data_IF_842834762404
#
_entry.id   IF_842834762404
#
_cell.length_a   1.000
_cell.length_b   1.000
_cell.length_c   1.000
_cell.angle_alpha   90.00
_cell.angle_beta   90.00
_cell.angle_gamma   90.00
#
_symmetry.space_group_name_H-M   'P 1'
#
loop_
_entity.id
_entity.type
_entity.pdbx_description
1 polymer ?
#
# COMPACT_ATOMS: atom_id res chain seq x y z
N UNK A 1 -4.77 29.11 -5.40
CA UNK A 1 -4.15 27.83 -5.05
C UNK A 1 -5.05 27.46 -4.37
N UNK A 2 -6.20 26.09 -4.71
CA UNK A 2 -6.93 25.26 -4.05
C UNK A 2 -5.61 24.30 -3.67
N UNK A 3 -5.04 24.56 -2.58
CA UNK A 3 -4.11 23.61 -2.02
C UNK A 3 -4.72 22.50 -1.77
N UNK A 4 -4.93 21.31 -2.62
CA UNK A 4 -5.46 19.94 -1.79
C UNK A 4 -4.80 19.36 -0.41
N UNK A 5 -4.86 20.16 0.35
CA UNK A 5 -5.10 19.30 2.12
C UNK A 5 -5.99 18.75 2.77
N UNK A 6 -6.98 18.58 1.78
CA UNK A 6 -7.85 17.47 2.02
C UNK A 6 -6.96 16.02 1.60
N UNK A 7 -6.37 15.54 1.05
CA UNK A 7 -4.97 14.62 0.46
C UNK A 7 -4.75 13.12 1.99
N UNK A 8 -4.47 14.06 2.88
CA UNK A 8 -4.22 13.34 3.94
C UNK A 8 -4.55 14.18 5.35
N UNK A 9 -4.61 13.22 6.31
CA UNK A 9 -5.07 13.23 7.13
C UNK A 9 -3.99 12.98 8.48
N UNK A 10 -3.37 13.88 9.65
CA UNK A 10 -2.71 13.90 10.82
C UNK A 10 -2.91 14.62 11.77
N UNK A 11 -3.42 13.60 12.97
CA UNK A 11 -3.86 14.56 14.44
C UNK A 11 -3.16 15.37 14.25
N UNK A 12 -1.54 15.00 14.96
CA UNK A 12 -0.86 16.17 15.36
C UNK A 12 -0.07 17.29 14.39
N UNK A 13 -0.81 17.42 13.59
CA UNK A 13 -0.62 18.62 12.47
C UNK A 13 -1.59 19.38 12.25
N UNK A 14 -1.52 20.96 11.58
CA UNK A 14 -2.68 21.50 11.21
C UNK A 14 -2.78 21.10 10.12
N UNK A 15 -4.26 20.45 10.06
CA UNK A 15 -4.90 19.87 8.42
C UNK A 15 -4.66 20.92 7.33
N UNK A 16 -5.02 22.28 7.11
CA UNK A 16 -4.58 23.19 6.20
C UNK A 16 -3.00 22.73 5.61
N UNK A 17 -2.07 23.89 6.25
CA UNK A 17 -1.01 24.17 6.03
C UNK A 17 -0.16 22.66 6.48
N UNK A 18 -0.36 21.70 6.98
CA UNK A 18 0.52 20.72 7.32
C UNK A 18 1.29 21.19 8.26
N UNK A 19 1.37 22.02 8.97
CA UNK A 19 3.03 22.16 9.84
C UNK A 19 2.23 21.47 11.23
N UNK A 20 3.57 21.19 11.84
CA UNK A 20 3.54 20.42 13.31
C UNK A 20 4.88 21.07 13.71
N UNK A 21 5.18 20.21 15.32
CA UNK A 21 6.38 20.48 15.65
C UNK A 21 6.70 21.95 16.37
N UNK A 22 8.04 21.75 17.07
CA UNK A 22 8.63 23.29 17.36
C UNK A 22 7.85 24.40 16.57
N UNK A 23 7.41 25.29 17.48
CA UNK A 23 6.79 26.59 17.11
C UNK A 23 5.31 26.61 16.67
N UNK A 24 4.87 25.78 16.62
CA UNK A 24 3.65 25.85 16.02
C UNK A 24 2.46 24.77 17.25
N UNK A 25 1.89 26.16 17.62
CA UNK A 25 0.28 25.96 18.51
C UNK A 25 -0.65 25.26 17.57
N UNK A 26 -0.84 23.95 18.23
CA UNK A 26 -2.11 23.89 17.08
C UNK A 26 -3.24 24.29 18.43
N UNK A 27 -4.67 24.14 18.00
CA UNK A 27 -5.49 24.56 18.47
C UNK A 27 -6.65 23.75 18.16
N UNK A 28 -7.39 22.66 18.59
CA UNK A 28 -8.28 21.16 18.54
C UNK A 28 -9.67 21.65 17.80
N UNK A 29 -10.36 21.10 17.23
CA UNK A 29 -12.12 21.56 16.81
C UNK A 29 -12.63 21.57 17.95
N UNK A 30 -13.61 22.83 18.67
CA UNK A 30 -14.21 22.53 20.00
C UNK A 30 -15.24 22.07 19.69
N UNK A 31 -16.25 21.47 18.62
CA UNK A 31 -16.82 20.45 18.69
C UNK A 31 -16.37 19.22 18.49
N UNK A 32 -15.70 18.69 17.71
CA UNK A 32 -15.72 17.22 17.92
C UNK A 32 -14.19 17.10 18.49
N UNK A 33 -12.60 17.53 18.71
CA UNK A 33 -11.89 17.34 19.43
C UNK A 33 -11.07 16.39 18.31
N UNK A 34 -11.43 16.08 17.02
CA UNK A 34 -10.52 15.30 16.70
C UNK A 34 -9.33 15.53 15.57
N UNK A 35 -9.35 16.75 15.33
CA UNK A 35 -8.89 18.01 13.93
C UNK A 35 -8.19 18.84 14.81
N UNK A 36 -7.06 19.21 13.91
CA UNK A 36 -6.58 20.35 14.54
C UNK A 36 -5.94 21.37 13.58
N UNK A 37 -5.85 22.85 13.85
CA UNK A 37 -5.59 23.81 13.52
C UNK A 37 -4.42 24.85 13.88
N UNK A 38 -3.45 25.08 13.28
CA UNK A 38 -2.41 26.27 13.91
C UNK A 38 -3.05 27.64 14.11
N UNK A 39 -4.39 27.91 13.46
CA UNK A 39 -4.88 29.51 13.74
C UNK A 39 -6.56 28.96 13.63
N UNK A 40 -7.36 30.60 13.57
CA UNK A 40 -8.70 30.38 13.35
C UNK A 40 -8.45 30.34 11.85
N UNK A 41 -7.80 31.10 11.27
CA UNK A 41 -7.91 31.22 9.79
C UNK A 41 -8.07 30.06 8.96
N UNK A 42 -7.17 28.98 9.26
CA UNK A 42 -7.43 27.72 8.56
C UNK A 42 -8.75 26.93 9.03
N UNK A 43 -8.79 27.11 10.13
CA UNK A 43 -10.07 26.99 10.94
C UNK A 43 -11.32 27.34 10.37
N UNK A 44 -11.43 28.57 9.30
CA UNK A 44 -12.46 28.90 8.82
C UNK A 44 -12.22 28.33 7.34
N UNK A 45 -11.23 28.27 6.88
CA UNK A 45 -11.07 27.84 5.60
C UNK A 45 -11.16 26.37 5.48
N UNK A 46 -11.14 25.82 6.21
CA UNK A 46 -11.48 23.83 6.16
C UNK A 46 -13.41 24.17 6.50
N UNK A 47 -14.15 24.96 7.54
CA UNK A 47 -14.68 24.72 7.79
C UNK A 47 -16.31 24.48 6.97
N UNK A 48 -16.45 25.11 5.35
CA UNK A 48 -17.45 24.50 5.05
C UNK A 48 -17.28 23.03 4.71
N UNK A 49 -16.25 22.53 4.21
CA UNK A 49 -16.18 20.71 4.13
C UNK A 49 -16.31 20.27 5.21
N UNK A 50 -15.83 20.57 6.75
CA UNK A 50 -15.91 20.06 8.25
C UNK A 50 -16.85 20.01 9.08
N UNK A 51 -17.89 20.89 8.21
CA UNK A 51 -18.90 21.24 9.64
C UNK A 51 -20.18 19.84 10.02
N UNK A 52 -20.40 19.52 9.13
CA UNK A 52 -21.31 18.68 8.93
C UNK A 52 -20.57 17.43 9.31
N UNK A 53 -19.53 17.00 8.75
CA UNK A 53 -18.94 15.76 9.92
C UNK A 53 -18.91 16.02 11.12
N UNK A 54 -18.08 17.24 11.23
CA UNK A 54 -18.30 17.26 13.04
C UNK A 54 -19.71 17.69 13.64
N UNK A 55 -20.54 18.17 13.18
CA UNK A 55 -21.73 17.59 13.85
C UNK A 55 -22.08 16.00 14.08
N UNK A 56 -21.80 15.38 13.51
CA UNK A 56 -22.48 14.13 13.11
C UNK A 56 -21.36 13.56 13.98
N UNK A 57 -19.87 13.55 14.12
CA UNK A 57 -19.28 13.38 15.31
C UNK A 57 -20.00 13.78 16.19
N UNK A 58 -20.47 14.63 16.97
CA UNK A 58 -20.63 15.45 18.09
C UNK A 58 -22.20 14.42 18.46
N UNK A 59 -22.57 14.55 17.90
CA UNK A 59 -23.84 13.32 18.14
C UNK A 59 -24.00 12.34 18.42
N UNK A 60 -23.30 11.30 17.54
CA UNK A 60 -22.53 9.83 17.74
C UNK A 60 -21.85 9.37 19.08
N UNK A 61 -21.06 10.61 19.48
CA UNK A 61 -20.41 10.72 20.64
C UNK A 61 -21.54 10.94 22.19
N UNK A 62 -22.00 11.59 21.58
CA UNK A 62 -23.15 11.83 22.92
C UNK A 62 -24.03 10.95 23.12
N UNK A 63 -24.75 10.39 21.81
CA UNK A 63 -25.72 9.41 22.22
C UNK A 63 -24.92 8.12 22.67
N UNK A 64 -23.68 7.65 22.39
CA UNK A 64 -22.97 6.32 22.50
C UNK A 64 -22.06 6.18 23.49
N UNK A 65 -21.61 7.17 24.39
CA UNK A 65 -20.34 7.11 25.24
C UNK A 65 -19.07 6.71 25.03
N UNK A 66 -18.40 7.22 24.15
CA UNK A 66 -16.83 6.37 24.21
C UNK A 66 -15.74 6.67 25.30
N UNK A 67 -16.09 6.33 26.23
CA UNK A 67 -15.31 6.04 27.03
C UNK A 67 -14.75 4.42 27.76
N UNK A 68 -13.52 4.32 26.40
CA UNK A 68 -13.08 3.59 26.40
C UNK A 68 -11.51 3.40 26.37
N UNK A 69 -10.38 2.69 27.54
CA UNK A 69 -8.77 2.91 27.82
C UNK A 69 -8.32 1.41 27.75
N UNK A 70 -7.19 1.56 27.75
CA UNK A 70 -6.33 -0.01 27.71
C UNK A 70 -7.19 -1.07 27.25
N UNK A 71 -7.79 -1.38 25.78
CA UNK A 71 -8.24 -2.37 25.47
C UNK A 71 -7.14 -2.47 24.36
N UNK A 72 -7.24 -4.22 23.65
CA UNK A 72 -6.40 -4.49 22.50
C UNK A 72 -6.20 -4.10 21.52
N UNK A 73 -5.30 -4.18 20.78
CA UNK A 73 -4.84 -3.81 19.82
C UNK A 73 -6.25 -3.92 18.35
N UNK A 74 -6.69 -5.10 18.73
CA UNK A 74 -7.97 -5.43 18.07
C UNK A 74 -9.21 -4.64 18.21
N UNK A 75 -9.75 -4.64 19.45
CA UNK A 75 -10.63 -3.94 20.63
C UNK A 75 -10.56 -2.62 19.52
N UNK A 76 -9.29 -2.02 20.23
CA UNK A 76 -9.20 -0.26 19.71
C UNK A 76 -9.56 -0.19 17.94
N UNK A 77 -8.83 -1.23 17.46
CA UNK A 77 -9.27 -0.95 15.98
C UNK A 77 -10.95 -1.38 15.12
N UNK A 78 -11.49 -2.29 16.03
CA UNK A 78 -13.07 -2.25 16.09
C UNK A 78 -14.22 -0.89 16.51
N UNK A 79 -13.38 -0.75 17.77
CA UNK A 79 -14.00 0.59 18.41
C UNK A 79 -13.87 1.97 17.66
N UNK A 80 -12.73 2.31 16.61
CA UNK A 80 -12.59 3.08 15.34
C UNK A 80 -13.54 2.60 14.54
N UNK A 81 -13.47 1.25 13.82
CA UNK A 81 -14.31 1.19 12.86
C UNK A 81 -15.80 1.45 12.81
N UNK A 82 -16.32 1.53 14.38
CA UNK A 82 -17.81 0.97 14.66
C UNK A 82 -17.49 2.60 14.81
N UNK A 83 -16.95 3.54 15.24
CA UNK A 83 -17.48 5.05 15.59
C UNK A 83 -17.57 5.71 13.89
N UNK A 84 -16.48 5.05 13.27
CA UNK A 84 -16.63 5.75 11.82
C UNK A 84 -18.09 5.09 10.88
N UNK A 85 -18.62 3.91 11.19
CA UNK A 85 -19.69 3.17 10.79
C UNK A 85 -20.71 4.34 10.87
N UNK A 86 -20.92 4.43 12.32
CA UNK A 86 -21.81 5.28 13.16
C UNK A 86 -22.07 6.98 12.38
N UNK A 87 -21.00 6.94 12.47
CA UNK A 87 -20.78 8.79 11.87
C UNK A 87 -20.74 8.94 10.03
N UNK A 88 -20.91 7.65 9.41
CA UNK A 88 -20.79 7.56 8.32
C UNK A 88 -22.87 7.44 7.44
N UNK A 89 -22.99 6.61 8.47
CA UNK A 89 -24.92 6.57 8.50
C UNK A 89 -25.48 8.04 9.08
N UNK A 90 -24.51 8.71 9.18
CA UNK A 90 -25.70 9.54 9.50
C UNK A 90 -25.10 11.04 8.19
N UNK A 91 -24.37 10.85 7.67
CA UNK A 91 -24.05 12.08 6.82
C UNK A 91 -24.83 11.70 5.13
N UNK A 92 -25.06 12.69 4.25
CA UNK A 92 -26.10 12.10 3.62
C UNK A 92 -24.40 11.39 1.89
N UNK A 93 -23.90 11.40 2.39
CA UNK A 93 -23.03 11.16 1.25
C UNK A 93 -21.75 9.86 2.11
N UNK A 94 -20.86 9.66 1.43
CA UNK A 94 -19.39 8.82 1.68
C UNK A 94 -18.58 10.03 2.53
N UNK A 95 -17.52 9.15 3.50
CA UNK A 95 -16.96 9.82 3.78
C UNK A 95 -15.52 10.36 2.92
N UNK A 96 -15.05 11.05 2.97
CA UNK A 96 -13.54 12.07 1.71
C UNK A 96 -12.44 10.74 2.37
N UNK A 97 -11.03 11.02 2.10
CA UNK A 97 -10.12 9.81 2.23
C UNK A 97 -9.55 10.40 3.74
N UNK A 98 -9.59 11.40 3.86
CA UNK A 98 -9.10 12.27 5.03
C UNK A 98 -9.71 12.27 6.51
N UNK A 99 -11.35 12.30 6.25
CA UNK A 99 -12.02 12.07 6.93
C UNK A 99 -12.42 10.66 7.08
N UNK A 100 -11.98 9.44 6.61
CA UNK A 100 -12.04 8.01 6.89
C UNK A 100 -10.44 7.71 7.80
N UNK A 101 -9.25 8.58 7.32
CA UNK A 101 -7.99 8.96 8.39
C UNK A 101 -8.28 9.74 9.24
N UNK A 102 -8.95 10.05 9.70
CA UNK A 102 -9.49 11.15 11.21
C UNK A 102 -10.19 9.67 12.17
N UNK A 103 -10.34 8.81 11.51
CA UNK A 103 -10.90 7.82 12.21
C UNK A 103 -10.01 6.84 12.52
N UNK A 104 -9.32 6.55 11.42
CA UNK A 104 -8.48 5.10 11.85
C UNK A 104 -7.22 5.86 12.14
N UNK A 105 -6.71 7.35 12.36
CA UNK A 105 -5.66 7.57 12.68
C UNK A 105 -6.01 8.68 14.04
N UNK A 106 -6.63 8.72 14.87
CA UNK A 106 -7.66 9.60 16.18
C UNK A 106 -5.86 10.12 17.13
N UNK A 107 -6.25 11.16 17.46
CA UNK A 107 -5.47 11.33 18.57
C UNK A 107 -5.25 10.73 19.82
N UNK A 108 -5.19 9.81 20.05
CA UNK A 108 -4.88 9.06 21.22
C UNK A 108 -3.40 8.84 21.55
N UNK A 109 -3.33 8.29 22.82
CA UNK A 109 -1.62 7.94 24.04
C UNK A 109 -1.58 6.58 22.86
N UNK A 110 -0.48 6.20 22.11
CA UNK A 110 -0.16 5.34 21.06
C UNK A 110 -0.09 3.64 22.13
N UNK A 111 -0.12 4.08 23.63
CA UNK A 111 -0.16 2.90 24.24
C UNK A 111 -1.50 2.43 24.94
N UNK A 112 -1.88 3.51 25.48
CA UNK A 112 -3.07 3.55 26.42
C UNK A 112 -4.49 3.52 26.11
N UNK A 113 -4.37 4.08 24.97
CA UNK A 113 -5.55 4.47 24.06
C UNK A 113 -6.08 6.08 24.87
N UNK A 114 -5.33 6.39 25.74
CA UNK A 114 -6.16 7.93 26.38
C UNK A 114 -6.36 8.91 25.08
N UNK A 115 -7.58 9.68 25.42
CA UNK A 115 -7.98 10.95 24.55
C UNK A 115 -8.59 11.67 25.11
N UNK A 116 -7.91 12.23 26.28
CA UNK A 116 -8.05 13.66 26.66
C UNK A 116 -7.24 14.46 26.38
N UNK A 117 -7.89 15.85 25.78
CA UNK A 117 -6.51 16.54 25.45
C UNK A 117 -5.65 17.22 26.13
N UNK A 118 -6.23 17.07 27.16
CA UNK A 118 -5.38 17.88 28.38
C UNK A 118 -4.31 16.86 29.33
N UNK A 119 -4.14 15.37 28.67
CA UNK A 119 -3.06 14.64 29.43
C UNK A 119 -2.26 13.89 28.37
N UNK A 120 -2.64 14.36 27.21
CA UNK A 120 -1.71 14.03 25.64
C UNK A 120 -0.46 15.03 25.51
N UNK A 121 0.48 14.51 25.36
CA UNK A 121 1.67 15.35 24.56
C UNK A 121 2.25 14.59 23.29
N UNK A 122 2.04 15.81 22.05
CA UNK A 122 1.81 15.53 20.68
C UNK A 122 3.87 15.27 20.64
N UNK A 123 4.28 14.08 19.65
CA UNK A 123 5.45 13.71 18.86
C UNK A 123 5.60 14.85 18.71
N UNK A 124 7.18 15.71 18.89
CA UNK A 124 7.47 17.00 18.26
C UNK A 124 8.21 16.52 17.05
N UNK A 125 7.96 15.52 16.73
CA UNK A 125 9.05 15.16 15.36
C UNK A 125 8.25 14.35 14.28
N UNK A 126 7.60 13.63 15.11
CA UNK A 126 6.11 12.64 13.94
C UNK A 126 5.33 13.30 14.05
N UNK A 127 4.05 13.59 12.96
CA UNK A 127 2.54 13.89 12.77
C UNK A 127 1.97 12.97 13.58
N UNK A 128 2.37 11.81 13.76
CA UNK A 128 1.51 11.03 14.11
C UNK A 128 1.23 10.64 15.70
N UNK A 129 2.19 10.32 16.81
CA UNK A 129 2.28 9.97 17.73
C UNK A 129 1.25 10.50 18.98
N UNK A 130 0.72 10.48 20.12
CA UNK A 130 0.54 11.48 21.12
C UNK A 130 0.72 10.35 21.66
N UNK A 131 1.46 10.73 23.43
CA UNK A 131 1.53 9.89 24.78
C UNK A 131 1.14 10.42 25.67
N UNK A 132 0.66 9.82 26.68
CA UNK A 132 0.31 10.53 28.13
C UNK A 132 1.21 10.16 28.91
N UNK A 133 1.94 10.99 30.05
CA UNK A 133 2.58 11.04 30.93
C UNK A 133 3.01 9.85 31.32
N UNK A 134 2.65 8.78 31.74
CA UNK A 134 2.98 7.62 31.71
C UNK A 134 3.84 7.02 30.65
N UNK A 135 3.32 6.87 29.37
CA UNK A 135 4.00 6.25 28.60
C UNK A 135 5.28 7.30 27.35
N UNK A 136 5.04 8.55 28.19
CA UNK A 136 6.20 9.25 27.39
C UNK A 136 7.62 8.35 26.80
N UNK A 137 7.96 7.80 27.21
CA UNK A 137 8.89 7.31 27.07
C UNK A 137 8.86 5.39 26.69
N UNK A 138 7.72 5.43 26.08
CA UNK A 138 7.39 3.75 25.92
C UNK A 138 8.16 3.30 24.49
N UNK A 139 8.68 2.38 24.59
CA UNK A 139 9.60 1.73 23.35
C UNK A 139 8.70 1.73 21.92
N UNK A 140 7.09 1.27 22.11
CA UNK A 140 6.70 1.23 21.31
C UNK A 140 6.52 2.71 20.43
N UNK A 141 6.80 3.89 20.85
CA UNK A 141 7.54 4.76 19.88
C UNK A 141 8.98 5.32 20.10
N UNK A 142 9.79 3.85 19.56
CA UNK A 142 11.11 3.85 19.57
C UNK A 142 11.61 4.82 18.59
N UNK A 143 12.89 5.47 18.47
CA UNK A 143 13.76 6.18 17.00
C UNK A 143 13.32 6.30 16.27
N UNK A 144 13.45 4.73 15.84
CA UNK A 144 13.02 4.07 14.42
C UNK A 144 11.50 4.26 13.86
N UNK A 145 10.73 3.79 15.12
CA UNK A 145 9.76 4.18 14.69
C UNK A 145 8.93 5.33 14.04
N UNK A 146 9.55 6.37 15.11
CA UNK A 146 9.48 7.70 15.01
C UNK A 146 10.07 8.03 13.39
N UNK A 147 10.91 7.68 13.20
CA UNK A 147 11.41 8.28 11.75
C UNK A 147 10.57 8.27 10.55
N UNK A 148 10.33 6.41 10.91
CA UNK A 148 9.61 6.38 9.49
C UNK A 148 8.39 6.98 9.80
N UNK A 149 7.62 6.97 10.74
CA UNK A 149 6.73 8.19 11.01
C UNK A 149 6.85 9.17 10.58
N UNK A 150 7.54 9.96 10.61
CA UNK A 150 8.18 11.00 9.79
C UNK A 150 7.97 10.95 8.67
N UNK A 151 8.63 10.08 7.95
CA UNK A 151 8.99 9.73 6.57
C UNK A 151 7.09 9.55 5.77
N UNK A 152 6.82 8.86 6.74
CA UNK A 152 4.92 8.72 5.83
C UNK A 152 4.71 9.88 5.84
N UNK A 153 4.78 10.99 6.93
CA UNK A 153 4.12 12.04 6.76
C UNK A 153 4.68 12.79 5.78
N UNK A 154 5.97 13.33 5.67
CA UNK A 154 6.63 13.75 4.06
C UNK A 154 6.51 13.51 2.97
N UNK A 155 5.98 11.87 3.01
CA UNK A 155 5.75 11.42 1.76
C UNK A 155 4.27 11.44 0.63
N UNK A 156 3.20 11.61 2.47
CA UNK A 156 2.24 12.28 2.27
C UNK A 156 1.93 13.78 1.49
N UNK A 157 2.47 14.76 2.10
CA UNK A 157 2.35 16.06 2.15
C UNK A 157 3.21 15.92 0.77
N UNK A 158 4.24 15.58 0.32
CA UNK A 158 5.04 15.72 -0.92
C UNK A 158 3.73 15.13 -2.05
N UNK A 159 3.30 14.14 -1.97
CA UNK A 159 2.61 13.57 -3.18
C UNK A 159 1.48 14.48 -3.47
N UNK A 160 0.65 15.38 -2.08
CA UNK A 160 -0.11 15.69 -2.31
C UNK A 160 0.06 17.12 -2.64
N UNK A 161 1.34 17.53 -2.92
CA UNK A 161 1.73 18.90 -3.78
C UNK A 161 1.91 18.85 -5.48
N UNK A 162 1.72 17.74 -5.74
CA UNK A 162 2.15 17.48 -7.18
C UNK A 162 0.81 16.51 -7.79
N UNK A 163 0.14 18.20 -7.60
CA UNK A 163 -1.26 18.00 -8.25
C UNK A 163 -1.52 17.67 -9.59
N UNK A 164 -0.53 17.45 -10.36
CA UNK A 164 -0.47 17.03 -11.70
C UNK A 164 -0.38 15.34 -11.75
N UNK A 165 -0.26 14.46 -10.64
CA UNK A 165 -0.58 13.19 -10.35
C UNK A 165 1.48 12.66 -11.98
N UNK A 166 2.37 13.44 -12.25
CA UNK A 166 3.13 13.12 -12.71
C UNK A 166 3.83 11.89 -12.15
N UNK A 167 3.99 10.29 -12.97
CA UNK A 167 4.28 9.48 -12.54
C UNK A 167 6.17 9.79 -12.65
N UNK A 168 6.85 9.09 -11.63
CA UNK A 168 8.12 9.16 -11.44
C UNK A 168 9.28 9.18 -12.67
N UNK A 169 10.30 9.63 -13.05
CA UNK A 169 10.70 9.39 -14.34
C UNK A 169 11.70 7.74 -13.82
N UNK A 170 11.31 7.27 -14.46
CA UNK A 170 11.91 5.65 -14.98
C UNK A 170 12.53 5.07 -16.25
N UNK A 171 13.27 6.53 -16.59
CA UNK A 171 14.00 6.28 -17.63
C UNK A 171 15.14 5.51 -17.46
N UNK A 172 15.80 5.80 -16.40
CA UNK A 172 16.97 4.71 -15.87
C UNK A 172 16.59 3.18 -15.64
N UNK A 173 15.66 3.08 -16.42
CA UNK A 173 15.26 1.28 -16.48
C UNK A 173 15.79 0.74 -17.50
N UNK A 174 16.57 1.77 -18.81
CA UNK A 174 16.71 1.55 -19.91
C UNK A 174 18.33 1.18 -19.57
N UNK A 175 19.02 1.32 -18.76
CA UNK A 175 20.08 1.65 -18.64
C UNK A 175 20.52 -0.60 -17.55
N UNK A 176 19.28 -0.82 -17.25
CA UNK A 176 19.23 -1.66 -15.89
C UNK A 176 20.20 -2.87 -16.94
N UNK A 177 21.24 -3.61 -16.94
CA UNK A 177 21.32 -4.67 -17.83
C UNK A 177 22.17 -5.73 -16.65
N UNK A 178 21.71 -7.04 -17.07
CA UNK A 178 22.13 -8.27 -16.45
C UNK A 178 20.97 -8.21 -14.76
N UNK A 179 20.93 -9.53 -14.17
CA UNK A 179 20.22 -9.98 -13.24
C UNK A 179 21.47 -9.30 -12.00
N UNK A 180 22.48 -10.13 -12.14
CA UNK A 180 23.14 -10.63 -11.20
C UNK A 180 23.92 -9.87 -9.97
N UNK A 181 23.52 -8.57 -9.97
CA UNK A 181 24.45 -7.56 -8.78
C UNK A 181 23.48 -6.95 -7.59
N UNK A 182 22.50 -7.04 -7.96
CA UNK A 182 21.73 -6.10 -7.01
C UNK A 182 20.67 -7.57 -5.85
N UNK A 183 21.05 -6.87 -4.68
CA UNK A 183 20.43 -7.77 -3.62
C UNK A 183 19.40 -7.79 -3.10
N UNK A 184 18.74 -6.31 -2.71
CA UNK A 184 17.72 -5.78 -2.88
C UNK A 184 17.12 -4.38 -2.96
N UNK A 185 16.05 -4.46 -2.34
CA UNK A 185 15.31 -3.01 -3.36
C UNK A 185 16.39 -1.51 -3.19
N UNK A 186 16.90 -1.38 -1.85
CA UNK A 186 18.16 -0.56 -1.73
C UNK A 186 18.93 -0.03 -2.86
N UNK A 187 19.74 -1.20 -2.61
CA UNK A 187 20.62 -1.70 -3.64
C UNK A 187 20.80 -1.39 -4.95
N UNK A 188 19.25 -1.92 -5.82
CA UNK A 188 19.43 -2.20 -6.82
C UNK A 188 18.78 -0.09 -7.26
N UNK A 189 17.72 0.33 -6.03
CA UNK A 189 17.87 1.89 -7.08
C UNK A 189 19.40 2.55 -6.48
N UNK A 190 19.67 2.65 -5.86
CA UNK A 190 20.75 3.23 -5.27
C UNK A 190 21.98 2.61 -6.79
N UNK A 191 21.95 1.82 -7.19
CA UNK A 191 22.61 1.56 -8.43
C UNK A 191 22.61 1.89 -9.90
N UNK A 192 21.70 2.41 -9.77
CA UNK A 192 20.75 2.18 -11.16
C UNK A 192 20.03 3.95 -11.23
N UNK A 193 19.79 4.28 -10.07
CA UNK A 193 18.98 5.74 -10.23
C UNK A 193 20.27 6.72 -9.87
N UNK A 194 20.43 7.42 -10.98
CA UNK A 194 21.52 8.57 -10.64
C UNK A 194 20.68 9.57 -9.85
N UNK A 195 20.88 9.82 -8.10
CA UNK A 195 20.57 10.36 -7.50
C UNK A 195 21.47 11.98 -7.78
N UNK A 196 22.13 11.65 -8.65
CA UNK A 196 23.53 13.07 -9.05
C UNK A 196 22.92 13.28 -10.15
N UNK A 197 22.10 14.23 -11.18
CA UNK A 197 22.35 15.20 -11.65
C UNK A 197 21.20 15.80 -11.91
N UNK A 198 20.66 17.09 -12.06
CA UNK A 198 20.81 18.36 -12.57
C UNK A 198 18.91 18.65 -12.61
N UNK A 199 18.06 18.58 -11.86
CA UNK A 199 16.93 19.36 -11.80
C UNK A 199 16.98 19.80 -10.49
N UNK A 200 16.43 21.65 -10.47
CA UNK A 200 15.94 22.10 -9.96
C UNK A 200 14.81 21.61 -8.45
N UNK A 201 15.30 21.40 -7.39
CA UNK A 201 13.97 20.95 -6.35
C UNK A 201 13.80 19.64 -6.46
N UNK A 202 14.61 18.77 -6.40
CA UNK A 202 14.04 17.60 -6.34
C UNK A 202 13.58 16.63 -4.95
N UNK A 203 12.96 15.86 -4.91
CA UNK A 203 12.69 15.85 -3.36
C UNK A 203 13.43 15.07 -2.43
N UNK A 204 13.82 14.92 -1.01
CA UNK A 204 14.63 14.51 -0.21
C UNK A 204 14.66 13.11 -1.11
N UNK A 205 15.98 12.46 -0.48
CA UNK A 205 16.64 11.56 -1.11
C UNK A 205 15.82 10.25 -1.14
N UNK A 206 15.43 10.21 0.43
CA UNK A 206 14.72 9.17 1.12
C UNK A 206 12.70 9.11 0.55
N UNK A 207 12.51 10.35 -0.12
CA UNK A 207 11.26 10.58 -0.43
C UNK A 207 11.29 9.90 -1.78
N UNK A 208 12.08 10.35 -3.06
CA UNK A 208 12.32 9.75 -4.40
C UNK A 208 12.59 7.62 -4.17
N UNK A 209 13.82 7.45 -3.57
CA UNK A 209 13.88 6.02 -2.91
C UNK A 209 12.67 5.23 -2.52
N UNK A 210 11.62 6.20 -1.56
CA UNK A 210 9.84 5.43 -1.52
C UNK A 210 9.77 5.28 -2.21
N UNK A 211 9.81 6.55 -3.55
CA UNK A 211 8.39 6.60 -4.17
C UNK A 211 8.53 5.73 -5.75
N UNK A 212 9.99 5.26 -5.59
CA UNK A 212 10.60 4.32 -7.24
C UNK A 212 10.58 3.13 -6.55
N UNK A 213 10.54 2.91 -5.12
CA UNK A 213 10.26 1.29 -4.69
C UNK A 213 9.25 1.06 -4.81
N UNK A 214 8.12 1.53 -4.87
CA UNK A 214 6.74 1.03 -5.22
C UNK A 214 6.34 0.91 -6.23
N UNK A 215 6.92 1.64 -7.23
CA UNK A 215 6.93 1.22 -8.95
C UNK A 215 7.88 -0.02 -9.09
N UNK A 216 8.99 -0.26 -8.65
CA UNK A 216 9.47 -1.43 -8.90
C UNK A 216 9.17 -2.53 -7.74
N UNK A 217 8.63 -2.73 -6.77
CA UNK A 217 8.31 -4.14 -5.52
C UNK A 217 7.90 -4.89 -6.52
N UNK A 218 6.82 -5.03 -7.07
CA UNK A 218 5.80 -5.75 -8.21
C UNK A 218 7.00 -6.33 -9.20
N UNK A 219 7.55 -6.07 -9.89
CA UNK A 219 8.50 -6.56 -11.18
C UNK A 219 9.67 -7.00 -10.77
N UNK A 220 10.83 -6.35 -9.96
CA UNK A 220 11.53 -6.98 -9.06
C UNK A 220 11.13 -8.30 -8.42
N UNK A 221 9.91 -8.55 -7.38
CA UNK A 221 9.25 -9.30 -6.96
C UNK A 221 9.04 -10.66 -7.38
N UNK A 222 8.58 -10.76 -9.00
CA UNK A 222 8.61 -11.80 -9.48
C UNK A 222 9.84 -12.11 -9.72
N UNK A 223 10.86 -10.82 -10.15
CA UNK A 223 11.82 -11.56 -10.76
C UNK A 223 12.61 -12.29 -9.85
N UNK A 224 12.56 -12.03 -8.39
CA UNK A 224 13.21 -12.87 -7.58
C UNK A 224 12.62 -14.60 -7.35
N UNK A 225 11.41 -14.18 -7.13
CA UNK A 225 10.93 -15.34 -7.22
C UNK A 225 11.26 -16.66 -8.46
N UNK A 226 11.53 -15.72 -9.15
CA UNK A 226 11.52 -16.59 -11.03
C UNK A 226 12.84 -17.08 -10.59
N UNK A 227 13.90 -16.27 -9.75
CA UNK A 227 15.63 -16.70 -9.61
C UNK A 227 15.22 -17.84 -8.68
N UNK A 228 14.62 -17.92 -7.66
CA UNK A 228 14.13 -18.63 -6.51
C UNK A 228 14.06 -20.48 -7.31
N UNK A 229 13.36 -19.94 -8.26
CA UNK A 229 12.74 -21.48 -9.30
C UNK A 229 13.75 -21.58 -10.54
N UNK A 230 15.34 -21.50 -10.67
CA UNK A 230 15.86 -21.21 -11.26
C UNK A 230 14.98 -21.01 -12.73
N UNK A 231 14.02 -20.65 -12.85
CA UNK A 231 12.86 -20.04 -13.88
C UNK A 231 14.01 -20.00 -15.10
N UNK A 232 14.19 -20.68 -16.32
CA UNK A 232 14.38 -21.18 -17.38
C UNK A 232 13.33 -20.83 -18.62
N UNK A 233 12.98 -19.28 -19.24
CA UNK A 233 12.21 -19.15 -20.36
C UNK A 233 11.55 -20.47 -21.55
N UNK A 234 10.51 -20.61 -21.37
CA UNK A 234 10.71 -21.91 -22.76
C UNK A 234 10.78 -21.45 -23.96
N UNK A 235 11.05 -20.32 -24.10
CA UNK A 235 11.04 -19.58 -25.72
C UNK A 235 11.65 -17.86 -25.32
N UNK A 236 11.36 -17.22 -26.20
CA UNK A 236 11.63 -15.33 -26.15
C UNK A 236 10.09 -14.72 -25.96
N UNK A 237 8.88 -15.61 -25.25
CA UNK A 237 7.75 -14.67 -24.61
C UNK A 237 7.78 -15.43 -22.74
N UNK A 238 7.26 -14.51 -22.43
CA UNK A 238 6.73 -14.70 -21.08
C UNK A 238 5.04 -13.97 -20.72
N UNK A 239 4.17 -15.44 -20.65
CA UNK A 239 3.03 -14.82 -20.06
C UNK A 239 2.68 -14.87 -18.59
N UNK A 240 2.83 -13.39 -17.69
CA UNK A 240 2.51 -13.59 -16.68
C UNK A 240 1.18 -12.96 -16.18
N UNK A 241 0.17 -14.10 -15.35
CA UNK A 241 -0.78 -13.49 -14.43
C UNK A 241 -0.68 -13.12 -13.47
N UNK A 242 -1.39 -11.62 -13.53
CA UNK A 242 -1.65 -10.96 -12.31
C UNK A 242 -2.55 -10.80 -11.51
N UNK A 243 -2.63 -11.39 -10.42
CA UNK A 243 -3.89 -12.35 -9.88
C UNK A 243 -4.37 -11.31 -8.44
N UNK A 244 -5.89 -10.95 -8.17
CA UNK A 244 -6.35 -9.58 -7.25
C UNK A 244 -5.73 -8.86 -7.69
N UNK A 245 -5.29 -8.53 -9.09
CA UNK A 245 -5.07 -7.10 -9.60
C UNK A 245 -5.76 -5.86 -9.14
N UNK A 246 -5.17 -4.90 -8.99
CA UNK A 246 -6.15 -3.70 -8.99
C UNK A 246 -5.42 -2.42 -9.21
N UNK A 247 -5.95 -1.20 -8.81
CA UNK A 247 -5.67 -0.13 -9.60
C UNK A 247 -3.97 0.37 -9.58
N UNK A 248 -3.29 -0.32 -8.25
CA UNK A 248 -1.90 -0.10 -7.87
C UNK A 248 -1.01 -0.60 -8.74
N UNK A 249 -1.86 -1.97 -9.35
CA UNK A 249 -0.75 -2.45 -10.38
C UNK A 249 -0.77 -1.81 -11.80
N UNK A 250 -2.05 -1.01 -12.15
CA UNK A 250 -2.16 -0.28 -13.07
C UNK A 250 -1.14 0.94 -13.33
N UNK A 251 -1.42 1.81 -12.09
CA UNK A 251 -0.63 3.16 -11.80
C UNK A 251 1.05 2.58 -12.01
N UNK A 252 1.78 1.55 -11.39
CA UNK A 252 2.81 0.81 -11.99
C UNK A 252 3.35 0.33 -12.84
N UNK A 253 2.26 0.19 -13.98
CA UNK A 253 2.33 -0.80 -15.55
C UNK A 253 4.12 -0.42 -15.90
N UNK A 254 3.93 0.73 -15.75
CA UNK A 254 5.30 1.33 -16.41
C UNK A 254 6.36 0.73 -16.14
N UNK A 255 6.98 0.48 -14.77
CA UNK A 255 8.22 -0.18 -14.13
C UNK A 255 8.45 -1.99 -15.21
N UNK A 256 7.17 -2.51 -15.40
CA UNK A 256 7.15 -3.84 -15.62
C UNK A 256 8.10 -4.28 -16.95
N UNK A 257 8.30 -2.93 -17.40
CA UNK A 257 9.19 -2.89 -18.80
C UNK A 257 11.22 -3.63 -18.35
N UNK A 258 11.36 -3.20 -16.84
CA UNK A 258 12.20 -3.60 -16.71
C UNK A 258 12.39 -5.28 -16.34
N UNK A 259 11.52 -6.22 -17.11
CA UNK A 259 11.40 -7.58 -17.22
C UNK A 259 12.46 -8.00 -18.61
N UNK A 260 12.13 -6.54 -19.90
CA UNK A 260 12.75 -7.08 -20.97
C UNK A 260 13.77 -7.19 -20.65
N UNK A 261 15.05 -6.26 -20.00
CA UNK A 261 16.08 -6.07 -19.48
C UNK A 261 16.78 -6.86 -18.39
N UNK A 262 15.82 -6.88 -17.72
CA UNK A 262 16.65 -8.14 -16.67
C UNK A 262 17.16 -9.44 -17.03
N UNK A 263 15.94 -9.81 -18.07
CA UNK A 263 15.85 -11.18 -18.57
C UNK A 263 15.87 -10.95 -19.87
N UNK A 264 17.28 -10.74 -20.78
CA UNK A 264 17.32 -9.91 -21.96
C UNK A 264 16.84 -10.71 -23.22
N UNK A 265 16.55 -11.68 -22.75
CA UNK A 265 16.54 -13.18 -23.85
C UNK A 265 15.02 -13.40 -24.31
N UNK A 266 14.15 -12.72 -23.55
CA UNK A 266 12.54 -12.42 -23.94
C UNK A 266 12.62 -11.24 -25.00
N UNK A 267 11.96 -11.53 -26.14
CA UNK A 267 11.43 -10.35 -27.37
C UNK A 267 9.97 -9.98 -26.48
N UNK A 268 9.24 -10.41 -25.77
CA UNK A 268 7.36 -10.18 -25.21
C UNK A 268 7.68 -10.87 -24.09
N UNK A 269 6.96 -9.73 -23.38
CA UNK A 269 6.55 -9.39 -22.01
C UNK A 269 4.99 -9.51 -21.92
N UNK A 270 3.75 -10.01 -21.70
CA UNK A 270 2.56 -10.49 -21.80
C UNK A 270 2.26 -10.66 -20.36
N UNK A 271 1.84 -9.18 -19.70
CA UNK A 271 1.21 -9.35 -18.68
C UNK A 271 -0.34 -9.33 -18.59
N UNK A 272 -1.10 -10.05 -18.11
CA UNK A 272 -2.71 -10.73 -17.75
C UNK A 272 -2.74 -10.37 -16.24
N UNK A 273 -3.67 -8.79 -16.35
CA UNK A 273 -3.90 -8.30 -14.78
C UNK A 273 -5.55 -8.70 -14.60
N UNK A 274 -5.99 -9.61 -13.61
CA UNK A 274 -7.48 -9.74 -13.58
C UNK A 274 -7.61 -9.50 -11.84
N UNK A 275 -8.63 -9.22 -11.73
CA UNK A 275 -9.73 -8.50 -10.99
C UNK A 275 -10.83 -7.98 -10.97
N UNK A 276 -11.61 -8.06 -9.99
CA UNK A 276 -12.76 -7.75 -10.10
C UNK A 276 -13.06 -5.54 -10.24
N UNK A 277 -11.92 -5.32 -9.22
CA UNK A 277 -11.58 -3.87 -9.29
C UNK A 277 -11.49 -2.93 -10.31
N UNK A 278 -10.87 -3.77 -11.57
CA UNK A 278 -10.13 -3.37 -12.51
C UNK A 278 -11.07 -2.66 -13.59
N UNK A 279 -10.58 -1.65 -13.99
CA UNK A 279 -11.36 -0.92 -15.22
C UNK A 279 -11.21 -1.81 -16.46
N UNK A 280 -12.32 -1.69 -17.51
CA UNK A 280 -12.71 -2.39 -18.14
C UNK A 280 -11.65 -1.69 -19.52
N UNK A 281 -10.85 -0.74 -19.25
CA UNK A 281 -10.17 -0.10 -20.31
C UNK A 281 -8.66 -0.58 -20.61
N UNK A 282 -8.45 -0.66 -21.96
CA UNK A 282 -6.99 -1.05 -22.16
C UNK A 282 -5.53 -0.02 -22.07
N UNK A 283 -4.43 -0.35 -20.88
CA UNK A 283 -3.58 0.61 -20.60
C UNK A 283 -2.53 0.13 -22.17
N UNK A 284 -2.35 1.40 -22.83
CA UNK A 284 -0.89 1.43 -23.75
C UNK A 284 -0.17 1.56 -22.81
N UNK A 285 0.97 1.16 -22.96
CA UNK A 285 2.22 1.32 -22.74
C UNK A 285 3.15 0.93 -23.57
N UNK A 286 4.11 2.36 -24.08
CA UNK A 286 5.53 1.99 -24.38
C UNK A 286 6.56 1.83 -24.09
N UNK A 287 7.65 0.96 -24.98
CA UNK A 287 8.29 0.51 -24.69
C UNK A 287 9.97 1.50 -24.76
N UNK A 288 10.78 1.73 -24.11
CA UNK A 288 12.03 2.57 -24.00
C UNK A 288 12.57 2.53 -25.95
N UNK A 289 13.20 3.45 -26.12
CA UNK A 289 14.16 3.36 -27.44
C UNK A 289 14.69 2.01 -27.91
N UNK A 290 15.49 1.46 -26.33
CA UNK A 290 16.01 0.44 -26.66
C UNK A 290 15.68 -0.88 -26.73
N UNK A 291 14.12 -0.87 -26.38
CA UNK A 291 13.27 -2.79 -26.75
C UNK A 291 13.04 -1.86 -28.10
N UNK A 292 12.76 -1.35 -28.47
CA UNK A 292 11.60 -1.13 -29.89
C UNK A 292 13.59 -1.26 -30.88
N UNK A 293 14.30 -0.68 -30.62
CA UNK A 293 15.33 -1.28 -31.85
C UNK A 293 16.01 -2.66 -31.41
N UNK A 294 15.34 -3.54 -30.11
CA UNK A 294 15.42 -4.55 -29.92
C UNK A 294 14.28 -5.22 -30.53
N UNK A 295 12.95 -5.07 -30.87
CA UNK A 295 11.87 -5.48 -31.36
C UNK A 295 11.20 -5.95 -30.00
N UNK A 296 11.30 -5.77 -28.77
CA UNK A 296 10.89 -6.20 -27.88
C UNK A 296 9.48 -5.50 -27.62
N UNK A 297 8.73 -6.05 -26.95
CA UNK A 297 7.10 -6.20 -26.58
C UNK A 297 6.64 -6.11 -25.17
N UNK A 298 6.32 -5.01 -24.54
CA UNK A 298 5.43 -5.02 -23.24
C UNK A 298 3.79 -4.99 -23.87
N UNK A 299 3.49 -6.13 -23.30
CA UNK A 299 1.72 -5.70 -23.64
C UNK A 299 1.05 -6.22 -22.20
N UNK A 300 -0.03 -5.59 -22.13
CA UNK A 300 -1.03 -5.47 -20.91
C UNK A 300 -2.50 -5.53 -21.61
N UNK A 301 -3.07 -6.78 -20.31
CA UNK A 301 -4.23 -7.39 -21.20
C UNK A 301 -4.88 -6.90 -19.66
N UNK A 302 -6.37 -6.82 -19.88
CA UNK A 302 -7.16 -6.25 -18.50
C UNK A 302 -8.41 -7.20 -18.13
N UNK A 303 -8.48 -7.96 -17.24
CA UNK A 303 -9.85 -8.42 -17.00
C UNK A 303 -10.95 -8.23 -15.30
N UNK A 304 -11.78 -7.46 -15.41
CA UNK A 304 -12.24 -7.17 -14.86
C UNK A 304 -13.15 -8.49 -14.27
N UNK A 305 -12.93 -9.65 -13.55
CA UNK A 305 -12.80 -10.52 -13.37
C UNK A 305 -12.35 -11.29 -12.50
N UNK A 306 -13.27 -12.26 -11.89
CA UNK A 306 -12.33 -13.49 -10.55
C UNK A 306 -11.78 -14.13 -11.25
N UNK A 307 -10.87 -14.88 -11.17
CA UNK A 307 -9.76 -15.92 -11.87
C UNK A 307 -9.86 -16.75 -12.38
N UNK A 308 -11.32 -17.47 -11.47
CA UNK A 308 -11.98 -18.68 -12.18
C UNK A 308 -12.57 -18.31 -13.42
N UNK A 309 -13.03 -17.19 -13.44
CA UNK A 309 -14.18 -16.61 -14.24
C UNK A 309 -13.08 -16.17 -16.20
N UNK A 310 -11.76 -15.67 -15.62
CA UNK A 310 -11.48 -15.48 -16.99
C UNK A 310 -10.82 -16.89 -17.35
N UNK A 311 -10.55 -17.95 -16.29
CA UNK A 311 -9.98 -18.99 -16.92
C UNK A 311 -11.18 -20.07 -18.03
N UNK A 312 -12.45 -19.41 -17.16
CA UNK A 312 -12.95 -20.20 -18.26
C UNK A 312 -13.44 -19.94 -19.45
N UNK A 313 -13.12 -18.12 -19.70
CA UNK A 313 -13.62 -17.23 -20.64
C UNK A 313 -12.49 -17.44 -22.19
N UNK A 314 -13.46 -17.08 -23.25
CA UNK A 314 -12.72 -16.60 -24.27
C UNK A 314 -11.42 -16.70 -24.34
N UNK A 315 -11.02 -15.04 -24.02
CA UNK A 315 -10.15 -14.61 -23.83
C UNK A 315 -8.66 -15.37 -23.02
N UNK A 316 -9.15 -16.69 -22.77
CA UNK A 316 -7.89 -17.13 -21.78
C UNK A 316 -7.03 -17.34 -22.38
N UNK A 317 -5.70 -16.92 -21.94
CA UNK A 317 -4.10 -17.68 -22.45
C UNK A 317 -3.33 -17.79 -21.02
N UNK A 318 -2.80 -19.55 -21.54
CA UNK A 318 -2.15 -19.93 -20.45
C UNK A 318 -0.94 -18.95 -19.61
N UNK A 319 -1.40 -19.02 -18.72
CA UNK A 319 0.29 -18.30 -18.06
C UNK A 319 1.82 -19.17 -17.86
N UNK A 320 2.64 -18.59 -18.50
CA UNK A 320 3.63 -19.52 -18.15
C UNK A 320 4.08 -19.37 -16.03
N UNK A 321 3.85 -18.02 -15.98
CA UNK A 321 4.32 -17.88 -13.98
C UNK A 321 2.71 -16.91 -13.97
N UNK A 322 2.15 -17.33 -12.29
CA UNK A 322 1.21 -16.62 -11.91
C UNK A 322 1.44 -15.44 -10.82
N UNK A 323 1.13 -14.47 -10.53
CA UNK A 323 1.75 -13.86 -9.43
C UNK A 323 0.59 -13.08 -8.93
N UNK A 324 0.93 -13.00 -7.45
CA UNK A 324 -0.24 -12.09 -6.69
C UNK A 324 0.30 -11.41 -5.46
N UNK A 325 0.01 -9.87 -5.55
CA UNK A 325 0.78 -8.77 -4.50
C UNK A 325 -0.40 -8.58 -3.77
N UNK A 326 0.27 -9.01 -2.75
CA UNK A 326 -0.74 -8.54 -1.01
C UNK A 326 -1.96 -9.24 -1.19
N UNK A 327 -2.22 -10.81 -1.54
CA UNK A 327 -3.43 -10.84 -2.28
C UNK A 327 -4.49 -11.07 -1.31
N UNK A 328 -4.51 -11.41 0.02
CA UNK A 328 -5.23 -11.47 1.29
C UNK A 328 -6.28 -12.95 0.88
N UNK A 329 -5.82 -13.75 0.47
CA UNK A 329 -6.43 -15.44 0.17
C UNK A 329 -6.94 -15.88 1.60
N UNK A 330 -5.96 -15.48 2.59
CA UNK A 330 -6.21 -15.76 4.05
C UNK A 330 -7.61 -14.64 4.58
N UNK A 331 -7.74 -13.78 3.90
CA UNK A 331 -9.01 -13.25 4.72
C UNK A 331 -10.38 -13.67 4.28
N UNK A 332 -10.82 -14.12 5.69
CA UNK A 332 -12.22 -14.60 5.23
C UNK A 332 -12.93 -13.28 6.52
N UNK A 333 -13.73 -12.44 5.68
CA UNK A 333 -14.63 -12.16 6.95
C UNK A 333 -15.70 -12.60 7.25
N UNK A 334 -15.40 -12.80 8.66
CA UNK A 334 -16.76 -13.60 9.40
C UNK A 334 -17.56 -12.65 8.96
N UNK A 335 -18.69 -13.21 8.95
CA UNK A 335 -20.05 -12.41 8.75
C UNK A 335 -20.77 -11.16 7.99
N UNK A 336 -19.52 -10.87 6.52
CA UNK A 336 -20.44 -10.05 5.70
C UNK A 336 -20.44 -10.21 4.72
N UNK A 337 -19.75 -11.38 4.44
CA UNK A 337 -19.90 -11.74 2.68
C UNK A 337 -20.28 -13.02 2.20
N UNK A 338 -21.21 -13.46 1.46
CA UNK A 338 -21.66 -14.69 1.91
C UNK A 338 -20.93 -15.49 0.77
N UNK A 339 -20.48 -14.94 0.00
CA UNK A 339 -19.57 -16.01 -0.79
C UNK A 339 -18.30 -15.95 -0.78
N UNK A 340 -17.94 -17.22 -0.47
CA UNK A 340 -16.07 -17.79 -0.72
C UNK A 340 -15.65 -17.77 -2.00
N UNK A 341 -14.94 -16.49 -2.54
CA UNK A 341 -14.57 -16.07 -3.92
C UNK A 341 -13.13 -16.51 -4.12
N UNK A 342 -12.55 -17.15 -2.90
CA UNK A 342 -10.96 -17.45 -3.46
C UNK A 342 -10.89 -18.86 -3.37
N UNK A 343 -11.84 -19.79 -2.36
CA UNK A 343 -12.45 -21.22 -2.67
C UNK A 343 -12.00 -21.34 -4.83
N UNK A 344 -13.07 -20.94 -5.22
CA UNK A 344 -12.66 -21.20 -6.74
C UNK A 344 -11.27 -20.86 -7.24
N UNK A 345 -10.98 -19.78 -7.18
CA UNK A 345 -9.79 -19.01 -7.81
C UNK A 345 -8.73 -19.79 -7.93
N UNK A 346 -8.17 -20.39 -6.08
CA UNK A 346 -7.54 -21.37 -5.52
C UNK A 346 -7.26 -22.14 -6.65
N UNK A 347 -8.23 -23.32 -6.61
CA UNK A 347 -8.18 -24.11 -7.80
C UNK A 347 -8.06 -24.00 -9.56
N UNK A 348 -8.75 -22.96 -9.65
CA UNK A 348 -7.96 -22.61 -11.13
C UNK A 348 -6.58 -22.42 -11.38
N UNK A 349 -5.76 -21.62 -10.06
CA UNK A 349 -4.73 -21.83 -9.59
C UNK A 349 -4.08 -22.65 -10.17
N UNK A 350 -4.25 -23.68 -9.43
CA UNK A 350 -3.49 -25.05 -9.18
C UNK A 350 -3.39 -26.13 -10.40
N UNK A 351 -4.97 -25.40 -11.31
CA UNK A 351 -5.28 -26.31 -12.78
C UNK A 351 -4.59 -25.87 -13.58
N UNK A 352 -3.30 -24.84 -13.68
CA UNK A 352 -2.55 -24.33 -14.25
C UNK A 352 -1.33 -24.98 -14.41
N UNK A 353 -0.71 -25.58 -13.14
CA UNK A 353 0.36 -26.70 -12.88
C UNK A 353 1.79 -25.65 -13.59
N UNK A 354 1.49 -24.33 -13.15
CA UNK A 354 2.95 -23.58 -13.26
C UNK A 354 3.16 -22.85 -12.09
N UNK A 355 4.56 -22.34 -11.47
CA UNK A 355 4.60 -21.40 -10.65
C UNK A 355 3.66 -20.08 -10.67
N UNK A 356 3.74 -19.97 -8.62
CA UNK A 356 2.95 -19.18 -8.43
C UNK A 356 3.88 -18.25 -7.50
N UNK A 357 3.48 -16.94 -7.49
CA UNK A 357 4.29 -16.57 -6.61
C UNK A 357 3.90 -15.21 -5.95
N UNK A 358 3.31 -15.30 -4.24
CA UNK A 358 2.44 -14.25 -3.63
C UNK A 358 3.70 -13.76 -2.81
N UNK A 359 3.09 -12.14 -2.42
CA UNK A 359 3.51 -11.64 -1.41
C UNK A 359 2.22 -11.02 -0.53
N UNK A 360 2.79 -11.05 0.27
CA UNK A 360 1.89 -10.72 1.86
C UNK A 360 3.02 -9.40 2.88
N UNK A 361 2.10 -9.04 3.57
CA UNK A 361 2.57 -7.49 4.46
C UNK A 361 3.65 -8.22 5.40
N UNK A 362 3.12 -9.26 6.23
CA UNK A 362 3.90 -10.04 7.07
C UNK A 362 3.62 -11.02 7.09
N UNK A 363 4.88 -12.03 7.75
CA UNK A 363 5.16 -13.63 7.72
C UNK A 363 3.52 -14.27 8.67
N UNK A 364 2.87 -13.64 9.41
CA UNK A 364 1.55 -14.28 9.82
C UNK A 364 1.10 -14.46 8.75
N UNK A 365 0.17 -13.11 7.86
CA UNK A 365 -0.32 -13.52 6.69
C UNK A 365 0.74 -14.62 5.71
N UNK A 366 1.67 -14.41 5.39
CA UNK A 366 1.80 -15.82 4.69
C UNK A 366 1.93 -16.68 5.24
N UNK A 367 1.74 -17.54 6.76
CA UNK A 367 1.32 -18.21 7.42
C UNK A 367 -0.14 -18.94 6.90
N UNK A 368 -0.64 -17.91 6.95
CA UNK A 368 -2.26 -18.05 7.03
C UNK A 368 -2.61 -18.33 5.55
N UNK A 369 -1.66 -17.40 4.62
CA UNK A 369 -2.27 -17.79 3.01
C UNK A 369 -1.86 -19.41 3.10
N UNK A 370 -0.73 -19.59 3.43
CA UNK A 370 -0.30 -20.95 2.88
C UNK A 370 -1.44 -22.14 3.81
N UNK A 371 -1.85 -21.84 4.68
CA UNK A 371 -2.88 -22.70 5.93
C UNK A 371 -4.57 -22.69 4.40
N UNK A 372 -4.43 -21.58 4.13
CA UNK A 372 -5.90 -21.29 3.59
C UNK A 372 -5.86 -22.45 1.83
N UNK A 373 -4.58 -21.96 1.45
CA UNK A 373 -4.52 -22.52 0.27
C UNK A 373 -4.64 -24.47 0.45
N UNK A 374 -3.67 -24.33 1.53
CA UNK A 374 -3.74 -26.01 1.81
C UNK A 374 -5.16 -26.16 2.21
N UNK A 375 -6.11 -25.74 3.13
CA UNK A 375 -7.47 -26.13 3.25
C UNK A 375 -8.30 -26.37 1.98
N UNK A 376 -7.99 -24.89 0.96
CA UNK A 376 -9.00 -25.16 -0.07
C UNK A 376 -8.81 -26.68 -0.77
N UNK A 377 -7.38 -26.71 -0.81
CA UNK A 377 -7.00 -27.93 -1.77
C UNK A 377 -6.91 -28.94 -1.58
N UNK A 378 -7.24 -29.05 0.19
CA UNK A 378 -7.28 -30.39 0.60
C UNK A 378 -5.90 -31.35 0.88
N UNK A 379 -5.12 -30.55 0.51
CA UNK A 379 -3.02 -31.12 0.43
C UNK A 379 -2.42 -30.34 0.99
N UNK A 380 -1.04 -30.72 1.26
CA UNK A 380 0.01 -29.51 2.05
C UNK A 380 0.71 -29.52 0.63
N UNK A 381 0.83 -28.20 0.49
CA UNK A 381 1.88 -27.41 -0.35
C UNK A 381 2.76 -26.91 -0.15
N UNK A 382 3.62 -27.12 -1.15
CA UNK A 382 5.56 -27.46 -1.03
C UNK A 382 5.52 -25.70 -1.37
N UNK A 383 6.45 -25.07 -1.18
CA UNK A 383 6.82 -24.02 -1.23
C UNK A 383 8.20 -24.22 -1.66
N UNK A 384 9.20 -23.21 -2.71
CA UNK A 384 10.58 -23.75 -2.86
C UNK A 384 11.12 -22.75 -1.63
N UNK A 385 10.57 -21.40 -1.57
CA UNK A 385 10.87 -20.15 -0.30
C UNK A 385 9.09 -19.32 0.07
N UNK A 386 9.97 -19.02 1.48
CA UNK A 386 8.60 -18.64 1.98
C UNK A 386 9.64 -17.86 3.16
N UNK A 387 9.65 -16.09 3.12
CA UNK A 387 10.51 -15.29 4.04
C UNK A 387 10.41 -14.10 3.68
N UNK A 388 11.27 -13.07 3.99
CA UNK A 388 11.77 -12.02 3.73
C UNK A 388 11.30 -11.68 2.31
N UNK A 389 11.09 -10.58 1.67
CA UNK A 389 10.74 -9.99 0.52
C UNK A 389 12.13 -9.29 0.36
N UNK A 390 13.22 -9.51 -0.37
CA UNK A 390 14.07 -8.71 -0.17
C UNK A 390 14.15 -7.25 -1.32
N UNK A 391 12.83 -7.70 -2.02
CA UNK A 391 11.92 -6.19 -2.47
C UNK A 391 11.16 -5.77 -2.81
N UNK A 392 10.80 -5.58 -1.15
CA UNK A 392 9.50 -5.14 -0.60
C UNK A 392 9.69 -3.64 -1.01
N UNK A 393 8.96 -2.78 -0.85
CA UNK A 393 8.57 -1.13 -0.79
C UNK A 393 9.22 -0.53 0.32
N UNK A 394 10.04 0.44 0.05
CA UNK A 394 10.88 1.37 1.13
C UNK A 394 9.85 2.56 1.38
N UNK A 395 8.81 2.74 1.17
CA UNK A 395 7.73 2.93 1.80
C UNK A 395 7.18 2.59 2.50
N UNK A 396 7.16 3.64 3.82
CA UNK A 396 6.72 2.96 5.33
C UNK A 396 4.92 3.56 5.08
N UNK A 397 4.03 2.65 5.49
CA UNK A 397 2.54 3.15 5.75
C UNK A 397 2.19 2.78 6.98
N UNK A 398 1.21 4.15 7.15
CA UNK A 398 1.01 3.85 8.39
C UNK A 398 -0.08 3.09 8.90
N UNK A 399 -0.27 1.68 9.63
CA UNK A 399 -0.94 0.99 10.07
C UNK A 399 -2.31 1.10 11.31
N UNK A 400 -3.46 1.16 10.65
CA UNK A 400 -4.42 1.57 11.74
C UNK A 400 -4.64 0.18 12.87
N UNK A 401 -4.70 -0.86 12.42
CA UNK A 401 -4.83 -1.84 12.96
C UNK A 401 -3.80 -1.89 14.55
N UNK A 402 -2.63 -1.69 14.06
CA UNK A 402 -1.65 -2.08 14.83
C UNK A 402 -1.08 -0.46 15.81
N UNK A 403 -1.52 0.32 15.27
CA UNK A 403 -0.91 2.09 15.44
C UNK A 403 0.98 1.78 14.89
N UNK A 404 1.36 0.87 13.85
CA UNK A 404 2.67 0.72 13.74
C UNK A 404 2.38 0.78 12.15
N UNK A 405 3.46 0.53 11.72
CA UNK A 405 3.89 1.25 10.21
C UNK A 405 3.92 -0.39 9.05
N UNK A 406 3.65 -0.63 8.15
CA UNK A 406 3.75 -2.01 7.13
C UNK A 406 4.53 -1.02 6.06
N UNK A 407 4.85 -2.14 4.95
CA UNK A 407 5.28 -2.20 3.66
C UNK A 407 4.76 -3.08 2.71
N UNK A 408 4.92 -2.40 1.31
CA UNK A 408 3.90 -3.14 0.26
C UNK A 408 4.94 -4.68 0.22
N UNK A 409 4.66 -5.67 -0.17
CA UNK A 409 5.20 -6.59 -0.67
C UNK A 409 6.25 -7.18 0.43
N UNK A 410 6.23 -7.04 1.38
CA UNK A 410 7.23 -7.27 2.37
C UNK A 410 7.66 -8.51 2.87
N UNK A 411 6.57 -10.01 2.17
CA UNK A 411 6.30 -10.93 2.76
C UNK A 411 6.96 -11.89 1.16
N UNK A 412 7.40 -12.96 0.75
CA UNK A 412 7.01 -13.30 -0.63
C UNK A 412 6.98 -14.94 -0.23
N UNK A 413 6.53 -15.80 -0.95
CA UNK A 413 6.00 -17.17 -1.05
C UNK A 413 6.07 -17.47 -2.09
N UNK A 414 7.38 -18.66 -2.80
CA UNK A 414 6.58 -18.79 -3.79
C UNK A 414 6.51 -20.54 -4.32
N UNK A 415 6.03 -21.08 -4.83
CA UNK A 415 5.71 -22.23 -5.22
C UNK A 415 6.03 -22.69 -6.35
N UNK A 416 6.76 -23.86 -7.00
CA UNK A 416 6.59 -24.37 -7.88
C UNK A 416 5.13 -24.73 -8.76
N UNK A 417 4.80 -25.15 -8.36
CA UNK A 417 3.19 -25.38 -8.38
C UNK A 417 2.27 -25.59 -6.95
N UNK A 418 1.07 -25.56 -7.25
CA UNK A 418 0.01 -25.84 -5.95
C UNK A 418 -0.13 -27.10 -6.22
#
# INVERSE_FOLDING_TARGET
MDDNYNSCFYANACHVCKRFGDGVRLKRCGGCGMIAYCDQRHQKQHWPRHRRLCHAIQEVVRDNGLQVRQVSPQEWAQLKMNLMLLVAIRLPRRLDEYETQMFKFPRACLVCHERSNQLLEDCRYCASVSLCEEHRNDPAHSRHACCQLKLCFNLDKELSVNVNGESPNLDYLQRVSGSRTCRNMKDFIDAHMDVAQGQSALPPADVSVAVHSEYLTRPLTLVHGLRMLDYVPRGDSLVVHVVAANFIELETARAWEILLHLMSSLALVRLVMIGPELPSEIVSTSVCEDCVRQRKELSFEIHSALYENYVRGSSFVRPDVVAGFNTGIHEREEATYPEETWASSVRALAEQGCPLILSCYTRVEAEKETARINAILGKETKHVYAGINPFAGLRPYRDFETEGIFYQNNYVIVYSNL
#
